data_IF_939214639043
#
_entry.id   IF_939214639043
#
_cell.length_a   1.000
_cell.length_b   1.000
_cell.length_c   1.000
_cell.angle_alpha   90.00
_cell.angle_beta   90.00
_cell.angle_gamma   90.00
#
_symmetry.space_group_name_H-M   'P 1'
#
loop_
_entity.id
_entity.type
_entity.pdbx_description
1 polymer ?
#
# COMPACT_ATOMS: atom_id res chain seq x y z
N UNK A 1 27.54 14.47 -40.35
CA UNK A 1 26.11 14.93 -39.61
C UNK A 1 24.99 13.15 -39.25
N UNK A 2 24.97 12.86 -38.56
CA UNK A 2 25.04 11.30 -38.52
C UNK A 2 23.06 11.90 -37.42
N UNK A 3 22.07 11.59 -38.38
CA UNK A 3 20.74 11.80 -37.62
C UNK A 3 20.69 10.78 -36.58
N UNK A 4 20.69 11.45 -35.04
CA UNK A 4 20.28 11.03 -33.89
C UNK A 4 19.03 10.85 -33.92
N UNK A 5 18.67 8.82 -34.18
CA UNK A 5 17.27 7.93 -34.43
C UNK A 5 16.74 8.29 -32.88
N UNK A 6 16.06 9.59 -33.02
CA UNK A 6 15.32 9.79 -31.53
C UNK A 6 13.85 8.60 -30.82
N UNK A 7 14.95 7.10 -31.31
CA UNK A 7 13.80 6.28 -30.33
C UNK A 7 14.42 6.72 -28.74
N UNK A 8 12.78 6.63 -28.15
CA UNK A 8 13.15 6.78 -26.54
C UNK A 8 13.44 5.73 -26.19
N UNK A 9 14.40 6.03 -25.38
CA UNK A 9 14.94 4.27 -24.65
C UNK A 9 13.02 3.64 -23.80
N UNK A 10 13.65 2.84 -24.41
CA UNK A 10 12.41 1.73 -23.28
C UNK A 10 13.52 1.49 -21.82
N UNK A 11 11.88 1.77 -21.04
CA UNK A 11 12.33 1.82 -19.44
C UNK A 11 11.78 0.62 -19.19
N UNK A 12 13.31 -0.31 -18.48
CA UNK A 12 12.69 -1.90 -18.32
C UNK A 12 12.01 -1.62 -16.71
N UNK A 13 10.99 -2.16 -16.22
CA UNK A 13 10.93 -2.59 -15.05
C UNK A 13 11.60 -3.63 -14.35
N UNK A 14 12.68 -3.21 -13.39
CA UNK A 14 13.76 -4.55 -12.54
C UNK A 14 13.50 -4.98 -11.60
N UNK A 15 12.59 -4.59 -10.78
CA UNK A 15 11.74 -5.12 -9.68
C UNK A 15 10.66 -4.22 -9.16
N UNK A 16 9.43 -5.14 -8.50
CA UNK A 16 8.39 -4.98 -8.39
C UNK A 16 8.30 -4.89 -6.85
N UNK A 17 7.79 -4.73 -5.64
CA UNK A 17 6.77 -4.45 -4.63
C UNK A 17 5.55 -4.47 -4.54
N UNK A 18 4.95 -4.80 -3.94
CA UNK A 18 3.76 -5.04 -3.86
C UNK A 18 2.73 -5.37 -2.31
N UNK A 19 1.85 -4.59 -1.99
CA UNK A 19 1.10 -5.13 -0.88
C UNK A 19 -0.63 -4.64 -1.36
N UNK A 20 -1.42 -5.52 -0.99
CA UNK A 20 -3.08 -5.57 -1.44
C UNK A 20 -3.41 -6.44 -0.78
N UNK A 21 -5.10 -6.07 -1.10
CA UNK A 21 -5.90 -6.65 0.04
C UNK A 21 -6.16 -8.33 -0.26
N UNK A 22 -6.48 -9.29 1.12
CA UNK A 22 -6.33 -10.86 0.49
C UNK A 22 -4.97 -11.25 0.63
N UNK A 23 -4.73 -11.32 1.43
CA UNK A 23 -3.43 -11.71 1.90
C UNK A 23 -2.46 -11.62 0.65
N UNK A 24 -2.17 -10.23 0.05
CA UNK A 24 -1.33 -10.61 -1.53
C UNK A 24 0.11 -9.28 -1.07
N UNK A 25 1.00 -10.42 -0.47
CA UNK A 25 2.07 -9.81 -0.09
C UNK A 25 3.52 -9.71 -1.20
N UNK A 26 2.69 -10.35 -2.30
CA UNK A 26 4.35 -10.37 -3.62
C UNK A 26 4.11 -10.43 -5.12
N UNK A 27 4.42 -9.66 -5.79
CA UNK A 27 3.86 -10.01 -7.41
C UNK A 27 3.82 -11.17 -7.84
N UNK A 28 3.74 -12.41 -7.43
CA UNK A 28 3.60 -13.83 -7.26
C UNK A 28 2.06 -13.65 -6.50
N UNK A 29 1.54 -13.70 -5.48
CA UNK A 29 0.56 -13.68 -4.76
C UNK A 29 -0.51 -12.67 -5.41
N UNK A 30 -0.13 -11.66 -5.97
CA UNK A 30 -0.78 -11.22 -7.00
C UNK A 30 -1.21 -11.81 -8.37
N UNK A 31 -0.57 -12.05 -9.30
CA UNK A 31 -0.59 -12.93 -10.19
C UNK A 31 -1.71 -14.20 -10.21
N UNK A 32 -1.16 -14.64 -8.81
CA UNK A 32 -2.06 -15.82 -8.37
C UNK A 32 -3.59 -15.30 -8.22
N UNK A 33 -3.21 -14.54 -7.60
CA UNK A 33 -4.98 -13.57 -7.26
C UNK A 33 -5.89 -13.33 -8.28
N UNK A 34 -4.92 -12.89 -9.52
CA UNK A 34 -5.23 -12.61 -10.59
C UNK A 34 -5.75 -13.86 -11.55
N UNK A 35 -5.13 -14.66 -11.87
CA UNK A 35 -5.42 -16.11 -12.26
C UNK A 35 -6.72 -16.36 -12.17
N UNK A 36 -7.03 -16.62 -10.80
CA UNK A 36 -7.85 -17.13 -10.23
C UNK A 36 -9.26 -16.28 -9.81
N UNK A 37 -9.01 -15.24 -10.49
CA UNK A 37 -10.38 -13.72 -9.96
C UNK A 37 -10.93 -13.76 -8.97
N UNK A 38 -10.07 -13.79 -7.93
CA UNK A 38 -10.42 -13.59 -6.48
C UNK A 38 -10.87 -12.55 -6.20
N UNK A 39 -12.09 -12.72 -5.43
CA UNK A 39 -12.71 -11.75 -5.04
C UNK A 39 -12.60 -11.58 -3.29
N UNK A 40 -11.26 -10.25 -2.98
CA UNK A 40 -10.54 -10.29 -1.75
C UNK A 40 -10.96 -8.72 -1.17
N UNK A 41 -12.45 -8.11 -1.71
CA UNK A 41 -13.17 -7.30 -0.98
C UNK A 41 -13.37 -8.28 0.68
N UNK A 42 -13.45 -6.90 1.26
CA UNK A 42 -13.83 -7.31 2.93
C UNK A 42 -15.50 -6.30 3.17
N UNK A 43 -15.60 -6.33 4.35
CA UNK A 43 -16.23 -5.23 4.84
C UNK A 43 -15.18 -4.18 5.38
N UNK A 44 -15.39 -3.28 5.70
CA UNK A 44 -14.52 -1.90 6.74
C UNK A 44 -14.30 -2.43 8.12
N UNK A 45 -12.48 -2.87 8.39
CA UNK A 45 -12.18 -3.21 9.31
C UNK A 45 -12.75 -2.06 10.86
N UNK A 46 -13.15 -2.73 11.72
CA UNK A 46 -13.39 -1.96 12.63
C UNK A 46 -12.89 -1.36 13.39
N UNK A 47 -11.68 -1.89 13.49
CA UNK A 47 -10.32 -1.01 14.28
C UNK A 47 -10.25 0.02 13.16
N UNK A 48 -9.86 0.07 12.01
CA UNK A 48 -10.08 0.85 11.09
C UNK A 48 -11.41 2.30 10.94
N UNK A 49 -12.77 1.67 11.32
CA UNK A 49 -13.87 2.37 11.49
C UNK A 49 -15.06 1.30 11.42
N UNK A 50 -15.68 2.09 12.97
CA UNK A 50 -17.11 1.62 13.34
C UNK A 50 -17.89 2.33 12.43
N UNK A 51 -18.08 1.79 11.27
CA UNK A 51 -19.25 2.17 10.59
C UNK A 51 -20.29 2.43 11.44
N UNK A 52 -20.91 1.42 11.98
CA UNK A 52 -22.37 1.25 12.70
C UNK A 52 -22.24 2.43 13.75
N UNK A 53 -21.17 2.89 14.31
CA UNK A 53 -20.71 3.80 15.15
C UNK A 53 -20.94 5.38 14.71
N UNK A 54 -20.27 5.53 13.67
CA UNK A 54 -20.17 6.39 12.67
C UNK A 54 -21.71 7.06 12.07
N UNK A 55 -22.34 6.13 11.71
CA UNK A 55 -23.76 6.69 11.42
C UNK A 55 -24.49 6.72 12.46
N UNK A 56 -24.69 6.02 13.14
CA UNK A 56 -25.81 6.54 14.99
C UNK A 56 -25.25 7.98 14.75
N UNK A 57 -23.96 8.53 15.56
CA UNK A 57 -23.53 9.89 15.14
C UNK A 57 -23.63 10.78 14.67
N UNK A 58 -23.41 10.50 13.15
CA UNK A 58 -23.62 11.63 11.85
C UNK A 58 -24.70 12.23 11.61
N UNK A 59 -25.85 11.24 11.73
CA UNK A 59 -26.99 11.51 10.82
C UNK A 59 -28.20 11.19 12.05
N UNK A 60 -27.98 10.92 13.46
CA UNK A 60 -29.23 10.40 14.80
C UNK A 60 -29.79 9.36 14.01
N UNK A 61 -29.54 8.59 13.28
CA UNK A 61 -30.10 7.62 12.10
C UNK A 61 -30.66 6.67 13.44
N UNK A 62 -31.46 6.73 14.39
CA UNK A 62 -32.31 5.83 14.93
C UNK A 62 -33.64 4.96 13.95
N UNK A 63 -33.93 5.47 12.68
CA UNK A 63 -34.47 4.88 12.27
C UNK A 63 -34.53 5.12 10.51
N UNK A 64 -33.60 5.16 9.85
CA UNK A 64 -33.95 5.62 8.52
C UNK A 64 -33.05 4.51 7.38
N UNK A 65 -33.41 3.25 7.35
CA UNK A 65 -33.10 2.64 6.95
C UNK A 65 -33.00 2.81 5.30
N UNK A 66 -33.09 3.74 4.74
CA UNK A 66 -32.94 3.51 3.59
C UNK A 66 -31.52 4.48 3.19
N UNK A 67 -30.91 5.03 3.74
CA UNK A 67 -29.69 5.87 4.00
C UNK A 67 -28.50 4.66 4.34
N UNK A 68 -28.94 3.72 5.32
CA UNK A 68 -28.01 2.86 5.86
C UNK A 68 -27.83 1.81 4.62
N UNK A 69 -28.85 1.74 3.70
CA UNK A 69 -28.65 1.09 2.77
C UNK A 69 -27.81 1.53 1.36
N UNK A 70 -27.22 3.07 1.33
CA UNK A 70 -26.86 3.83 0.78
C UNK A 70 -25.32 3.59 0.77
N UNK A 71 -24.76 3.63 2.19
CA UNK A 71 -23.53 3.91 2.55
C UNK A 71 -22.64 2.18 1.79
N UNK A 72 -21.58 2.46 1.63
CA UNK A 72 -20.42 1.56 1.40
C UNK A 72 -19.98 0.98 2.06
N UNK A 73 -19.95 0.07 2.25
CA UNK A 73 -19.49 -0.83 3.51
C UNK A 73 -18.56 -1.91 3.24
N UNK A 74 -18.19 -2.02 2.04
CA UNK A 74 -17.19 -2.89 1.77
C UNK A 74 -15.99 -2.06 1.04
N UNK A 75 -14.84 -2.75 0.92
CA UNK A 75 -13.47 -2.06 0.17
C UNK A 75 -12.44 -2.98 -0.09
N UNK A 76 -11.68 -2.86 0.13
CA UNK A 76 -10.31 -3.25 -0.20
C UNK A 76 -9.65 -2.72 0.82
N UNK A 77 -9.05 -3.65 1.89
CA UNK A 77 -7.99 -3.67 2.78
C UNK A 77 -7.17 -4.09 3.02
N UNK A 78 -5.98 -3.85 3.75
CA UNK A 78 -4.69 -4.74 3.78
C UNK A 78 -5.23 -4.95 5.19
N UNK A 79 -4.71 -6.97 4.73
CA UNK A 79 -4.93 -8.20 6.30
C UNK A 79 -4.46 -7.10 7.62
N UNK A 80 -4.93 -7.96 8.51
CA UNK A 80 -4.23 -7.69 9.84
C UNK A 80 -3.48 -6.52 10.44
N UNK A 81 -3.69 -5.37 10.48
CA UNK A 81 -3.20 -4.37 11.01
C UNK A 81 -1.76 -4.41 10.79
N UNK A 82 -1.26 -4.64 9.26
CA UNK A 82 -0.44 -4.45 8.37
C UNK A 82 -0.14 -2.70 8.08
N UNK A 83 -0.86 -1.89 8.21
CA UNK A 83 -0.96 -0.65 8.11
C UNK A 83 -0.01 0.08 9.61
N UNK A 84 -0.26 -0.35 10.75
CA UNK A 84 0.18 -0.27 11.90
C UNK A 84 1.82 -0.60 12.43
N UNK A 85 2.35 -1.81 12.07
CA UNK A 85 3.65 -2.57 12.02
C UNK A 85 4.46 -2.30 10.84
N UNK A 86 5.41 -1.56 11.68
CA UNK A 86 6.40 -0.79 11.29
C UNK A 86 7.84 -0.70 12.40
N UNK A 87 8.64 -1.58 11.83
CA UNK A 87 9.88 -2.07 12.12
C UNK A 87 10.67 -0.50 12.45
N UNK A 88 10.40 0.47 13.19
CA UNK A 88 11.42 1.85 13.35
C UNK A 88 13.02 1.83 13.26
N UNK A 89 12.89 0.84 14.17
CA UNK A 89 14.80 0.49 14.55
C UNK A 89 15.70 0.06 13.09
N UNK A 90 15.15 -0.85 12.13
CA UNK A 90 15.44 -0.73 10.74
C UNK A 90 16.02 0.59 9.94
N UNK A 91 14.78 1.52 9.73
CA UNK A 91 14.96 2.55 9.61
C UNK A 91 15.96 3.89 9.92
N UNK A 92 16.43 3.05 11.71
CA UNK A 92 17.00 4.39 12.43
C UNK A 92 16.60 5.56 13.17
N UNK A 93 14.92 5.28 12.38
CA UNK A 93 14.03 5.68 14.27
C UNK A 93 13.56 5.34 14.92
N UNK A 94 13.48 6.35 15.95
CA UNK A 94 12.45 5.98 17.56
C UNK A 94 11.10 5.63 17.14
N UNK A 95 10.25 4.81 18.35
CA UNK A 95 9.21 4.62 18.00
C UNK A 95 7.70 5.54 18.30
N UNK A 96 8.29 6.63 19.18
CA UNK A 96 7.74 7.84 19.09
C UNK A 96 7.76 8.90 17.77
N UNK A 97 9.23 8.77 16.97
CA UNK A 97 9.26 9.67 15.20
C UNK A 97 8.45 8.41 14.65
N UNK A 98 8.69 6.69 14.64
CA UNK A 98 7.91 6.50 13.61
C UNK A 98 6.18 6.51 13.93
N UNK A 99 5.82 6.78 15.20
CA UNK A 99 4.84 7.00 15.03
C UNK A 99 4.03 8.23 14.67
N UNK A 100 4.93 9.46 14.80
CA UNK A 100 4.24 10.58 13.82
C UNK A 100 4.13 10.09 12.45
N UNK A 101 4.74 9.50 11.50
CA UNK A 101 5.03 9.19 10.26
C UNK A 101 3.62 8.33 9.63
N UNK A 102 2.95 9.19 8.72
CA UNK A 102 1.94 8.71 8.07
C UNK A 102 1.71 7.35 7.80
N UNK A 103 1.17 6.39 7.77
CA UNK A 103 0.89 4.91 7.88
C UNK A 103 1.52 4.65 6.29
N UNK A 104 1.18 5.54 5.21
CA UNK A 104 0.97 5.06 3.97
C UNK A 104 2.63 5.82 3.63
N UNK A 105 3.27 6.48 4.34
CA UNK A 105 5.13 6.28 4.20
C UNK A 105 5.44 5.53 4.34
N UNK A 106 4.94 5.25 5.91
CA UNK A 106 5.87 3.98 6.67
C UNK A 106 5.55 2.59 5.58
N UNK A 107 4.57 2.53 5.00
CA UNK A 107 4.29 1.52 4.32
C UNK A 107 5.36 1.60 2.71
N UNK A 108 5.79 2.56 2.63
CA UNK A 108 5.90 2.82 1.07
C UNK A 108 7.66 2.59 1.56
N UNK A 109 8.02 3.05 2.73
CA UNK A 109 9.50 3.00 2.91
C UNK A 109 10.06 1.47 3.55
N UNK A 110 8.79 0.66 4.19
CA UNK A 110 8.90 -0.80 4.21
C UNK A 110 9.02 -1.57 2.38
N UNK A 111 8.06 -1.04 1.30
CA UNK A 111 7.79 -1.90 0.47
C UNK A 111 9.33 -1.40 -0.47
N UNK A 112 9.51 -0.01 -0.32
CA UNK A 112 11.07 -0.08 -1.16
C UNK A 112 12.02 -0.68 -0.75
N UNK A 113 11.97 -1.06 0.65
CA UNK A 113 13.39 -2.53 0.50
C UNK A 113 12.81 -3.48 -0.43
N UNK A 114 12.21 -3.99 -0.01
CA UNK A 114 11.06 -5.20 -0.94
C UNK A 114 11.86 -5.25 -2.30
N UNK A 115 11.34 -3.71 -3.13
CA UNK A 115 11.45 -3.09 -4.35
C UNK A 115 12.83 -3.31 -4.40
N UNK A 116 14.00 -2.94 -3.94
CA UNK A 116 15.17 -3.35 -3.77
C UNK A 116 16.32 -4.50 -3.82
N UNK A 117 15.30 -5.48 -3.16
CA UNK A 117 15.12 -6.96 -3.02
C UNK A 117 14.86 -7.54 -4.06
N UNK A 118 13.87 -7.54 -4.51
CA UNK A 118 13.17 -8.09 -6.01
C UNK A 118 13.94 -7.51 -7.30
N UNK A 119 14.50 -6.05 -7.00
CA UNK A 119 15.55 -5.88 -8.05
C UNK A 119 17.00 -6.15 -8.17
N UNK A 120 17.33 -6.76 -6.92
CA UNK A 120 19.03 -7.77 -7.08
C UNK A 120 19.63 -6.41 -6.44
N UNK A 121 18.96 -5.02 -5.60
CA UNK A 121 20.07 -4.24 -5.55
C UNK A 121 19.89 -4.26 -3.68
N UNK A 122 20.77 -3.88 -3.46
CA UNK A 122 21.02 -3.62 -1.91
C UNK A 122 20.76 -1.95 -1.72
N UNK A 123 20.50 -1.64 -0.26
CA UNK A 123 20.51 -0.54 -0.12
C UNK A 123 21.90 0.32 -0.25
N UNK A 124 23.04 -0.28 0.35
CA UNK A 124 24.29 0.59 -0.02
C UNK A 124 24.94 0.89 -1.23
N UNK A 125 24.23 0.05 -2.04
CA UNK A 125 24.90 0.29 -3.74
C UNK A 125 23.81 1.51 -4.17
N UNK A 126 22.55 1.72 -3.40
CA UNK A 126 21.83 2.84 -3.99
C UNK A 126 21.79 3.89 -3.00
N UNK A 127 22.54 3.93 -2.02
CA UNK A 127 23.02 5.35 -1.00
C UNK A 127 24.02 6.18 -1.54
N UNK A 128 23.41 7.51 -1.77
CA UNK A 128 24.05 8.37 -2.27
C UNK A 128 24.60 8.42 -4.48
N UNK A 129 23.72 7.53 -4.85
CA UNK A 129 23.50 7.80 -5.78
C UNK A 129 22.41 8.54 -6.75
N UNK A 130 22.82 8.79 -7.59
CA UNK A 130 21.41 10.00 -9.01
C UNK A 130 20.14 9.04 -9.10
N UNK A 131 19.75 8.06 -7.63
CA UNK A 131 18.15 7.69 -8.26
C UNK A 131 16.69 8.93 -7.88
N UNK A 132 16.32 8.92 -8.70
CA UNK A 132 14.62 9.49 -8.22
C UNK A 132 14.20 8.58 -7.56
N UNK A 133 12.49 9.37 -7.18
CA UNK A 133 11.65 8.67 -6.46
C UNK A 133 10.14 9.23 -6.81
N UNK A 134 9.53 9.06 -7.72
CA UNK A 134 8.14 9.64 -7.78
C UNK A 134 6.69 8.84 -7.42
N UNK A 135 6.05 9.52 -6.42
CA UNK A 135 4.78 8.77 -5.35
C UNK A 135 3.96 9.48 -5.98
N UNK A 136 2.65 8.66 -5.54
CA UNK A 136 1.23 9.11 -6.54
C UNK A 136 0.00 8.95 -5.00
#
# INVERSE_FOLDING_TARGET
>A
MTSSNTFLEPVAIIGIACEFAGDIHSPNDLWHALEESRDVGSEIPRDRLDIDSYCAHMFNMDNNQQLQKKLIRRGYFLSNNQWDTFEAGFFGLSDAEAGSIDPCHRLLMLKFVHLLDDAGYSIEKMHGSRTSVHIG
#
